data_IF_161523700257
#
_entry.id   IF_161523700257
#
_cell.length_a   1.000
_cell.length_b   1.000
_cell.length_c   1.000
_cell.angle_alpha   90.00
_cell.angle_beta   90.00
_cell.angle_gamma   90.00
#
_symmetry.space_group_name_H-M   'P 1'
#
loop_
_entity.id
_entity.type
_entity.pdbx_description
1 polymer ?
#
# COMPACT_ATOMS: atom_id res chain seq x y z
N UNK A 1 -1.01 15.24 -9.78
CA UNK A 1 -2.07 14.51 -9.68
C UNK A 1 -2.16 13.93 -7.95
N UNK A 2 -3.15 14.12 -7.18
CA UNK A 2 -2.97 13.16 -5.68
C UNK A 2 -3.10 12.00 -5.19
N UNK A 3 -2.29 11.16 -5.30
CA UNK A 3 -1.83 9.75 -5.23
C UNK A 3 -2.39 9.69 -2.96
N UNK A 4 -3.39 9.32 -3.14
CA UNK A 4 -3.58 9.14 -1.41
C UNK A 4 -3.43 7.74 -1.13
N UNK A 5 -3.16 7.51 -0.16
CA UNK A 5 -2.41 6.48 0.87
C UNK A 5 -3.27 6.28 1.77
N UNK A 6 -4.38 6.42 1.46
CA UNK A 6 -5.90 6.18 2.47
C UNK A 6 -6.72 7.55 2.67
N UNK A 7 -7.39 7.42 3.02
CA UNK A 7 -8.39 9.00 3.74
C UNK A 7 -7.90 9.19 5.35
N UNK A 8 -7.86 8.34 6.15
CA UNK A 8 -6.66 8.55 7.25
C UNK A 8 -5.74 9.58 7.39
N UNK A 9 -5.93 10.10 8.87
CA UNK A 9 -4.88 11.47 9.05
C UNK A 9 -3.74 10.92 9.52
N UNK A 10 -3.80 9.06 10.03
CA UNK A 10 -2.36 9.06 10.47
C UNK A 10 -2.32 7.02 9.80
N UNK A 11 -0.61 7.44 9.31
CA UNK A 11 -0.09 6.09 8.84
C UNK A 11 0.78 6.14 9.84
N UNK A 12 0.60 4.08 9.70
CA UNK A 12 1.17 3.52 11.31
C UNK A 12 2.76 2.60 10.52
N UNK A 13 3.90 2.55 10.57
CA UNK A 13 5.22 1.71 10.37
C UNK A 13 4.73 0.42 10.87
N UNK A 14 4.71 -0.28 9.79
CA UNK A 14 4.85 -2.15 9.52
C UNK A 14 6.17 -2.95 9.80
N UNK A 15 7.46 -1.98 9.90
CA UNK A 15 8.08 -2.64 9.66
C UNK A 15 9.09 -2.89 8.35
N UNK A 16 9.95 -3.29 7.74
CA UNK A 16 10.85 -3.60 7.07
C UNK A 16 10.75 -4.65 6.06
N UNK A 17 10.68 -4.76 5.06
CA UNK A 17 10.46 -5.80 4.07
C UNK A 17 11.93 -6.53 3.83
N UNK A 18 12.28 -7.64 3.30
CA UNK A 18 13.69 -8.53 3.07
C UNK A 18 13.88 -7.43 2.15
N UNK A 19 15.46 -8.04 1.52
CA UNK A 19 15.94 -6.89 0.63
C UNK A 19 15.37 -7.44 -0.54
N UNK A 20 14.67 -6.11 -1.15
CA UNK A 20 14.04 -5.92 -2.59
C UNK A 20 14.78 -4.81 -3.30
N UNK A 21 14.63 -5.10 -4.71
CA UNK A 21 14.78 -4.31 -5.63
C UNK A 21 13.90 -3.05 -6.45
N UNK A 22 14.24 -2.08 -6.31
CA UNK A 22 13.58 -0.72 -6.64
C UNK A 22 13.21 -0.83 -8.19
N UNK A 23 12.04 -0.95 -8.37
CA UNK A 23 11.97 -0.44 -9.70
C UNK A 23 12.34 0.28 -10.45
N UNK A 24 12.26 1.71 -9.89
CA UNK A 24 12.38 2.85 -10.65
C UNK A 24 13.77 3.40 -10.27
N UNK A 25 14.82 2.98 -9.32
CA UNK A 25 16.39 3.43 -9.24
C UNK A 25 17.08 1.94 -9.56
N UNK A 26 16.90 0.52 -9.63
CA UNK A 26 17.12 -0.84 -9.63
C UNK A 26 18.03 -0.74 -8.68
N UNK A 27 18.21 -0.29 -7.48
CA UNK A 27 18.94 -0.55 -5.98
C UNK A 27 18.27 -1.23 -5.41
N UNK A 28 19.25 -2.15 -4.83
CA UNK A 28 18.31 -3.15 -3.45
C UNK A 28 18.50 -2.38 -2.51
N UNK A 29 17.21 -3.00 -1.51
CA UNK A 29 17.24 -1.89 -0.21
C UNK A 29 16.11 -2.78 0.68
N UNK A 30 16.04 -2.42 1.86
CA UNK A 30 14.88 -3.05 2.66
C UNK A 30 14.03 -1.63 2.57
N UNK A 31 12.88 -2.18 2.41
CA UNK A 31 11.69 -1.15 2.21
C UNK A 31 11.01 -0.76 3.28
N UNK A 32 10.94 0.31 3.61
CA UNK A 32 10.21 0.71 4.59
C UNK A 32 8.39 -0.02 4.17
N UNK A 33 7.44 -0.37 5.68
CA UNK A 33 6.40 -0.95 4.89
C UNK A 33 5.30 -0.14 6.23
N UNK A 34 4.48 0.62 5.37
CA UNK A 34 3.53 1.39 5.74
C UNK A 34 2.26 1.05 5.95
N UNK A 35 1.05 1.34 6.39
CA UNK A 35 -0.09 1.34 6.35
C UNK A 35 -1.44 2.90 6.81
N UNK A 36 -1.85 2.85 5.77
CA UNK A 36 -3.42 3.49 6.36
C UNK A 36 -4.57 2.89 6.47
N UNK A 37 -5.53 4.07 6.65
CA UNK A 37 -7.10 3.56 6.34
C UNK A 37 -7.79 4.15 5.90
N UNK A 38 -8.59 3.63 4.52
CA UNK A 38 -9.48 4.04 3.75
C UNK A 38 -10.92 3.69 4.09
N UNK A 39 -11.50 4.53 4.43
CA UNK A 39 -12.89 4.33 4.46
C UNK A 39 -14.16 4.97 3.42
N UNK A 40 -14.63 4.45 2.98
CA UNK A 40 -15.40 4.58 1.69
C UNK A 40 -17.39 4.02 2.24
N UNK A 41 -18.02 5.54 1.69
CA UNK A 41 -19.47 5.23 1.80
C UNK A 41 -19.63 4.51 0.53
N UNK A 42 -20.24 3.61 0.29
CA UNK A 42 -20.59 2.44 -0.36
C UNK A 42 -22.04 2.67 -0.60
N UNK A 43 -22.94 3.29 -1.50
CA UNK A 43 -24.81 2.96 -1.68
C UNK A 43 -25.01 1.46 -1.71
N UNK A 44 -24.42 1.09 -1.81
CA UNK A 44 -24.78 -0.60 -1.74
C UNK A 44 -24.62 -1.41 -0.35
N UNK A 45 -26.58 -2.01 -0.25
CA UNK A 45 -26.53 -2.49 0.98
C UNK A 45 -26.69 -3.90 0.73
N UNK A 46 -26.23 -4.44 1.95
CA UNK A 46 -26.91 -4.43 3.49
C UNK A 46 -25.98 -3.23 4.27
N UNK A 47 -24.59 -3.08 3.80
CA UNK A 47 -23.61 -2.80 4.49
C UNK A 47 -22.59 -1.77 3.39
N UNK A 48 -23.33 -0.24 4.16
CA UNK A 48 -22.87 0.87 3.28
C UNK A 48 -21.69 1.32 3.75
N UNK A 49 -20.36 0.28 4.26
CA UNK A 49 -19.05 0.91 4.45
C UNK A 49 -18.39 0.05 3.98
N UNK A 50 -17.33 0.51 3.20
CA UNK A 50 -16.11 -0.12 2.72
C UNK A 50 -15.18 0.42 3.59
N UNK A 51 -14.46 -0.40 4.45
CA UNK A 51 -12.96 -0.38 4.88
C UNK A 51 -11.79 -1.06 4.35
N UNK A 52 -10.97 -0.68 3.68
CA UNK A 52 -9.97 -1.06 3.45
C UNK A 52 -8.15 -0.68 4.06
N UNK A 53 -7.56 -1.25 4.24
CA UNK A 53 -5.91 -0.77 4.90
C UNK A 53 -5.12 -0.84 3.53
N UNK A 54 -4.81 0.63 3.10
CA UNK A 54 -3.79 0.50 2.20
C UNK A 54 -2.49 0.47 2.91
N UNK A 55 -1.66 -0.51 2.07
CA UNK A 55 -0.28 -0.55 2.45
C UNK A 55 0.58 -0.24 1.04
N UNK A 56 1.60 0.86 1.83
CA UNK A 56 2.32 0.88 1.02
C UNK A 56 3.97 0.88 1.45
N UNK A 57 4.81 0.86 0.61
CA UNK A 57 6.29 0.69 0.63
C UNK A 57 6.94 2.08 -0.06
N UNK A 58 7.98 2.43 1.09
CA UNK A 58 9.12 3.17 0.72
C UNK A 58 10.34 2.79 0.36
N UNK A 59 10.75 3.38 -0.70
CA UNK A 59 12.36 2.82 -1.35
C UNK A 59 13.60 3.76 -0.30
N UNK A 60 14.20 2.92 0.58
CA UNK A 60 15.23 3.50 1.07
C UNK A 60 15.94 4.72 0.06
N UNK A 61 16.78 4.03 -1.10
CA UNK A 61 17.59 4.65 -1.84
C UNK A 61 16.89 6.12 -2.98
N UNK A 62 15.63 6.39 -3.30
CA UNK A 62 14.90 6.93 -4.05
C UNK A 62 13.93 7.54 -3.61
N UNK A 63 13.24 7.31 -2.28
CA UNK A 63 11.92 7.42 -1.83
C UNK A 63 10.54 7.38 -2.53
N UNK A 64 10.94 6.93 -3.40
CA UNK A 64 9.92 5.83 -4.41
C UNK A 64 8.52 5.38 -3.71
N UNK A 65 7.82 5.56 -3.78
CA UNK A 65 6.32 5.12 -3.29
C UNK A 65 5.74 4.19 -3.78
N UNK A 66 5.86 2.68 -3.59
CA UNK A 66 4.70 1.50 -3.91
C UNK A 66 3.39 1.09 -3.09
N UNK A 67 2.35 0.63 -3.98
CA UNK A 67 1.23 0.36 -3.39
C UNK A 67 1.47 -1.28 -2.94
N UNK A 68 0.67 -2.26 -2.24
CA UNK A 68 1.01 -3.65 -2.51
C UNK A 68 -0.71 -3.54 -2.03
N UNK A 69 -1.03 -5.47 -2.63
CA UNK A 69 -2.56 -5.14 -2.10
C UNK A 69 -2.51 -6.10 -0.55
N UNK A 70 -3.84 -5.78 -0.39
CA UNK A 70 -3.98 -5.72 1.10
C UNK A 70 -3.74 -6.81 1.53
N UNK A 71 -4.27 -8.14 1.07
CA UNK A 71 -4.04 -9.16 1.72
C UNK A 71 -2.38 -9.77 2.23
N UNK A 72 -1.01 -9.58 0.90
CA UNK A 72 -0.01 -9.38 0.83
C UNK A 72 0.54 -8.79 2.32
N UNK A 73 -0.05 -7.15 2.64
CA UNK A 73 0.19 -6.51 3.23
C UNK A 73 -0.32 -6.55 5.11
N UNK A 74 -1.38 -7.40 4.84
CA UNK A 74 -1.96 -8.36 6.11
C UNK A 74 -0.93 -9.26 6.81
N UNK A 75 -0.70 -10.38 5.69
CA UNK A 75 0.02 -11.22 6.04
C UNK A 75 1.38 -10.87 6.30
N UNK A 76 1.99 -10.10 5.86
CA UNK A 76 3.22 -9.40 6.34
C UNK A 76 2.93 -8.79 7.82
N UNK A 77 1.95 -7.96 8.32
CA UNK A 77 1.69 -7.50 9.85
C UNK A 77 1.64 -8.97 10.44
N UNK A 78 0.84 -9.86 10.30
CA UNK A 78 1.01 -11.09 10.48
C UNK A 78 2.51 -11.89 11.32
N UNK A 79 3.62 -11.06 10.63
CA UNK A 79 4.78 -11.95 10.71
C UNK A 79 4.99 -12.60 9.94
N UNK A 80 4.83 -12.60 8.63
CA UNK A 80 5.23 -13.34 7.63
C UNK A 80 6.71 -12.52 6.26
N UNK A 81 7.41 -11.86 6.92
CA UNK A 81 8.07 -11.10 6.02
C UNK A 81 8.37 -11.50 4.50
N UNK A 82 8.38 -12.80 3.98
CA UNK A 82 8.45 -13.25 2.65
C UNK A 82 6.87 -12.78 1.84
N UNK A 83 5.95 -12.29 2.88
CA UNK A 83 5.03 -11.96 2.09
C UNK A 83 4.89 -10.66 0.53
N UNK A 84 5.57 -9.94 0.91
CA UNK A 84 6.00 -8.93 0.06
C UNK A 84 7.01 -8.61 -0.96
N UNK A 85 6.96 -9.76 -2.01
CA UNK A 85 8.52 -9.79 -3.08
C UNK A 85 8.39 -8.84 -4.47
N UNK A 86 9.31 -8.83 -4.80
CA UNK A 86 9.58 -7.85 -5.97
C UNK A 86 8.30 -7.33 -7.13
N UNK A 87 7.72 -8.54 -7.30
CA UNK A 87 6.45 -8.71 -8.21
C UNK A 87 5.22 -8.02 -7.17
N UNK A 88 5.19 -7.61 -6.01
CA UNK A 88 4.01 -7.52 -5.37
C UNK A 88 3.97 -6.14 -5.42
N UNK A 89 5.07 -4.88 -5.76
CA UNK A 89 5.29 -3.72 -6.55
C UNK A 89 4.71 -3.16 -7.05
N UNK A 90 3.32 -2.49 -6.64
CA UNK A 90 2.46 -1.86 -7.64
C UNK A 90 2.36 -0.21 -7.69
N UNK A 91 1.43 0.60 -9.31
CA UNK A 91 1.81 1.68 -8.63
C UNK A 91 0.89 2.51 -7.92
N UNK A 92 0.94 3.30 -7.29
CA UNK A 92 0.07 3.82 -6.72
C UNK A 92 -1.36 4.49 -7.61
N UNK A 93 -2.57 3.98 -6.89
CA UNK A 93 -3.54 3.99 -7.53
C UNK A 93 -4.14 5.59 -7.56
N UNK A 94 -4.63 5.83 -8.41
CA UNK A 94 -5.37 7.57 -8.31
C UNK A 94 -5.92 7.96 -7.49
N UNK A 95 -6.38 8.72 -6.73
CA UNK A 95 -7.79 8.95 -5.91
C UNK A 95 -8.64 8.84 -6.27
N UNK A 96 -8.92 9.33 -7.24
CA UNK A 96 -10.36 9.57 -8.18
C UNK A 96 -10.96 8.31 -8.66
N UNK A 97 -11.97 7.81 -8.44
CA UNK A 97 -12.34 5.91 -9.09
C UNK A 97 -12.38 6.66 -10.31
N UNK A 98 -12.39 5.49 -11.26
CA UNK A 98 -12.69 5.57 -12.98
C UNK A 98 -14.13 5.97 -12.35
N UNK A 99 -14.51 6.86 -13.33
CA UNK A 99 -15.88 7.47 -13.69
C UNK A 99 -16.79 6.37 -13.94
N UNK A 100 -17.28 6.01 -13.13
CA UNK A 100 -18.19 5.00 -13.33
C UNK A 100 -19.39 5.87 -14.59
N UNK A 101 -19.08 5.41 -15.87
CA UNK A 101 -19.88 5.63 -16.78
C UNK A 101 -21.22 5.46 -17.22
#
# INVERSE_FOLDING_TARGET
>A
MEYRLGTDNRIKARGETVELTCPQCGKKGHFGVFSNFERRIAVKLPLPLECQTVYFLVCPNCAAVFGVDEQKGDDFKKGSPLSIGNFDLKELKPFKPEKQA
#
